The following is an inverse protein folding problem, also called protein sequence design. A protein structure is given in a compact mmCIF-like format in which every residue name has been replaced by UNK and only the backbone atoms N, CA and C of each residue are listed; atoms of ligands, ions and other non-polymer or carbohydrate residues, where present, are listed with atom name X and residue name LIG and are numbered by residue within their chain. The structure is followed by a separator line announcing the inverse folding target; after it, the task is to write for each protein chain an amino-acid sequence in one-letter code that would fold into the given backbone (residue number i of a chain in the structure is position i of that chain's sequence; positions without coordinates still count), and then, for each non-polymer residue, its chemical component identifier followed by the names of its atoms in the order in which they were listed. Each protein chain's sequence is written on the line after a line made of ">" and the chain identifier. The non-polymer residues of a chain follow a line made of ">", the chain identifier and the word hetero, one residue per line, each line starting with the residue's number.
data_IF_820615467980
#
_entry.id   IF_820615467980
#
_cell.length_a   1.000
_cell.length_b   1.000
_cell.length_c   1.000
_cell.angle_alpha   90.00
_cell.angle_beta   90.00
_cell.angle_gamma   90.00
#
_symmetry.space_group_name_H-M   'P 1'
#
loop_
_entity.id
_entity.type
_entity.pdbx_description
1 polymer ?
#
# COMPACT_ATOMS: atom_id res chain seq x y z
N UNK A 1 13.68 13.75 -4.42
CA UNK A 1 12.65 13.39 -5.40
C UNK A 1 10.80 13.11 -5.12
N UNK A 2 10.48 13.81 -5.49
CA UNK A 2 8.65 13.45 -5.37
C UNK A 2 8.61 11.89 -5.68
N UNK A 3 8.18 11.22 -4.44
CA UNK A 3 7.96 9.94 -4.87
C UNK A 3 6.78 9.60 -5.45
N UNK A 4 6.52 8.72 -6.16
CA UNK A 4 5.50 8.48 -7.11
C UNK A 4 4.92 6.97 -7.58
N UNK A 5 3.95 7.07 -7.26
CA UNK A 5 2.89 6.03 -7.17
C UNK A 5 2.32 5.18 -8.91
N UNK A 6 1.85 3.98 -8.16
CA UNK A 6 0.93 3.51 -9.86
C UNK A 6 -0.45 4.09 -9.70
N UNK A 7 -0.59 4.28 -8.66
CA UNK A 7 -1.84 5.02 -8.46
C UNK A 7 -2.08 6.48 -7.44
N UNK A 8 -3.22 7.14 -7.97
CA UNK A 8 -3.35 8.21 -6.92
C UNK A 8 -2.42 9.24 -7.02
N UNK A 9 -1.50 9.88 -8.00
CA UNK A 9 -0.96 10.86 -8.09
C UNK A 9 -1.88 11.92 -9.12
N UNK A 10 -2.64 12.61 -8.45
CA UNK A 10 -3.40 13.98 -9.30
C UNK A 10 -2.56 14.20 -10.46
N UNK A 11 -2.95 14.20 -11.88
CA UNK A 11 -1.84 15.18 -13.30
C UNK A 11 -0.93 13.86 -13.06
N UNK A 12 -0.73 13.13 -12.88
CA UNK A 12 -0.09 11.98 -13.72
C UNK A 12 0.00 10.73 -14.60
N UNK A 13 0.08 10.62 -15.65
CA UNK A 13 0.07 9.52 -16.27
C UNK A 13 0.81 8.64 -16.24
N UNK A 14 0.88 7.78 -15.18
CA UNK A 14 2.00 6.36 -15.26
C UNK A 14 1.61 5.10 -16.31
N UNK A 15 2.39 4.59 -17.15
CA UNK A 15 2.79 4.11 -17.75
C UNK A 15 3.25 2.53 -17.23
N UNK A 16 3.29 1.43 -17.64
CA UNK A 16 4.01 0.33 -17.12
C UNK A 16 5.80 0.62 -17.69
N UNK A 17 6.00 1.02 -18.81
CA UNK A 17 7.74 1.62 -18.72
C UNK A 17 8.31 2.90 -18.08
N UNK A 18 7.26 3.05 -16.64
CA UNK A 18 7.76 4.31 -15.44
C UNK A 18 7.91 3.36 -14.08
N UNK A 19 7.46 2.30 -14.46
CA UNK A 19 7.87 0.90 -13.24
C UNK A 19 9.32 0.31 -13.46
N UNK A 20 10.18 1.46 -13.36
CA UNK A 20 11.87 1.08 -13.41
C UNK A 20 11.94 -0.07 -12.51
N UNK A 21 11.85 0.71 -11.22
CA UNK A 21 12.04 -0.91 -10.01
C UNK A 21 11.83 -1.64 -10.43
N UNK A 22 11.17 -2.43 -12.02
CA UNK A 22 10.13 -3.81 -11.75
C UNK A 22 9.17 -4.07 -11.60
N UNK A 23 7.96 -4.37 -12.47
CA UNK A 23 6.89 -4.82 -12.22
C UNK A 23 6.40 -5.66 -10.90
N UNK A 24 7.31 -6.55 -10.77
CA UNK A 24 7.16 -7.67 -9.62
C UNK A 24 7.16 -7.18 -8.05
N UNK A 25 7.99 -5.65 -8.07
CA UNK A 25 8.46 -5.22 -7.20
C UNK A 25 7.49 -3.86 -6.81
N UNK A 26 6.37 -3.83 -7.49
CA UNK A 26 5.16 -3.14 -6.96
C UNK A 26 4.07 -3.13 -6.98
N UNK A 27 3.50 -3.22 -5.64
CA UNK A 27 1.93 -3.39 -5.10
C UNK A 27 0.91 -2.43 -6.23
N UNK A 28 0.12 -3.34 -6.19
CA UNK A 28 -1.18 -2.44 -7.44
C UNK A 28 -2.17 -2.48 -6.56
N UNK A 29 -2.91 -3.68 -5.61
CA UNK A 29 -4.05 -3.83 -5.32
C UNK A 29 -3.33 -4.70 -4.00
N UNK A 30 -3.63 -3.88 -2.78
CA UNK A 30 -3.78 -5.35 -1.46
C UNK A 30 -5.77 -5.55 -1.08
N UNK A 31 -5.71 -6.44 -0.14
CA UNK A 31 -6.69 -7.01 1.05
C UNK A 31 -7.47 -5.77 1.71
N UNK A 32 -8.16 -5.27 2.13
CA UNK A 32 -8.77 -4.98 3.07
C UNK A 32 -9.86 -5.73 3.72
N UNK A 33 -9.67 -6.09 4.72
CA UNK A 33 -10.68 -6.70 5.90
C UNK A 33 -12.05 -5.59 6.52
N UNK A 34 -12.78 -5.41 6.23
CA UNK A 34 -13.56 -4.33 7.58
C UNK A 34 -13.71 -5.06 9.25
N UNK A 35 -12.17 -4.51 9.85
CA UNK A 35 -12.76 -5.23 11.13
C UNK A 35 -12.39 -3.90 12.00
N UNK A 36 -13.90 -3.06 12.02
CA UNK A 36 -14.35 -2.29 12.64
C UNK A 36 -14.48 -3.05 14.15
N UNK A 37 -14.05 -2.23 15.33
CA UNK A 37 -14.56 -3.43 16.82
C UNK A 37 -16.23 -3.18 16.66
N UNK A 38 -17.16 -3.48 17.64
CA UNK A 38 -18.42 -3.71 16.99
C UNK A 38 -18.96 -2.58 17.83
N UNK A 39 -18.85 -1.64 17.05
CA UNK A 39 -19.66 -0.17 17.38
C UNK A 39 -21.09 -0.26 16.57
N UNK A 40 -22.27 0.31 17.52
CA UNK A 40 -23.74 -0.58 17.26
C UNK A 40 -24.19 0.39 16.56
N UNK A 41 -23.68 0.69 15.21
CA UNK A 41 -24.49 1.90 14.36
C UNK A 41 -24.13 2.07 13.09
N UNK A 42 -22.88 1.65 12.71
CA UNK A 42 -22.80 1.83 10.89
C UNK A 42 -21.45 0.79 10.78
N UNK A 43 -22.12 -0.08 9.98
CA UNK A 43 -21.42 -0.81 9.14
C UNK A 43 -20.72 -0.06 8.13
N UNK A 44 -19.25 0.87 8.62
CA UNK A 44 -18.67 1.07 7.34
C UNK A 44 -18.11 0.07 6.43
N UNK A 45 -18.80 -0.68 5.48
CA UNK A 45 -17.73 -1.41 4.69
C UNK A 45 -16.77 -0.62 3.76
N UNK A 46 -16.12 -0.12 4.46
CA UNK A 46 -14.56 0.40 3.36
C UNK A 46 -14.19 -0.87 2.52
N UNK A 47 -14.41 -0.99 1.39
CA UNK A 47 -13.86 -1.95 0.48
C UNK A 47 -13.44 -0.99 -1.31
N UNK A 48 -11.90 -1.68 -1.01
CA UNK A 48 -11.27 -1.21 -2.03
C UNK A 48 -10.22 0.25 -1.38
N UNK A 49 -8.95 -0.59 -1.10
CA UNK A 49 -8.06 0.61 -1.36
C UNK A 49 -6.81 1.08 -2.67
N UNK A 50 -6.93 2.00 -3.36
CA UNK A 50 -5.68 2.21 -3.99
C UNK A 50 -4.71 2.05 -3.82
N UNK A 51 -3.58 1.66 -4.26
CA UNK A 51 -2.16 1.74 -3.62
C UNK A 51 -1.71 2.75 -4.58
N UNK A 52 -1.30 3.78 -3.26
CA UNK A 52 -0.99 5.57 -3.86
C UNK A 52 -0.22 5.92 -2.98
N UNK A 53 0.52 7.12 -3.30
CA UNK A 53 1.00 8.23 -1.84
C UNK A 53 -0.11 9.55 -2.07
N UNK A 54 0.38 9.41 -0.17
CA UNK A 54 -0.98 10.97 0.19
C UNK A 54 0.16 12.08 -0.74
N UNK A 55 -0.33 12.68 -1.66
CA UNK A 55 0.39 14.05 -2.45
C UNK A 55 -0.37 15.42 -1.92
N UNK A 56 -1.71 15.37 -1.18
CA UNK A 56 -2.02 16.25 -0.51
C UNK A 56 -3.00 16.12 0.32
N UNK A 57 -4.01 16.46 1.26
CA UNK A 57 -4.66 16.22 2.20
C UNK A 57 -5.99 15.70 2.01
N UNK A 58 -6.37 15.42 0.51
CA UNK A 58 -7.41 15.23 -0.25
C UNK A 58 -6.90 13.48 -0.93
N UNK A 59 -6.00 13.33 -0.81
CA UNK A 59 -5.47 12.08 -1.86
C UNK A 59 -5.68 10.56 -0.24
N UNK A 60 -6.70 9.62 -0.97
CA UNK A 60 -7.07 8.42 -0.45
C UNK A 60 -5.94 7.38 -0.18
N UNK A 61 -5.11 7.56 0.51
CA UNK A 61 -3.95 6.37 0.26
C UNK A 61 -4.07 4.92 1.57
N UNK A 62 -3.72 4.36 0.73
CA UNK A 62 -3.99 3.01 1.59
C UNK A 62 -2.86 2.42 1.80
N UNK A 63 -1.60 2.62 1.57
CA UNK A 63 -0.24 2.09 1.83
C UNK A 63 1.11 3.20 1.83
N UNK A 64 0.28 4.06 1.62
CA UNK A 64 1.70 5.10 1.06
C UNK A 64 1.15 6.49 1.80
N UNK A 65 1.05 6.48 2.87
CA UNK A 65 1.32 7.80 3.33
C UNK A 65 2.32 8.50 4.12
N UNK A 66 3.14 6.97 3.84
CA UNK A 66 4.86 6.93 4.57
C UNK A 66 5.53 7.64 4.01
N UNK A 67 5.85 7.33 2.82
CA UNK A 67 7.13 7.80 1.40
C UNK A 67 6.90 9.30 1.54
N UNK A 68 5.82 9.93 1.76
CA UNK A 68 5.92 11.66 1.91
C UNK A 68 6.05 11.87 3.37
N UNK A 69 6.29 10.79 4.27
CA UNK A 69 7.20 11.25 5.71
C UNK A 69 8.55 10.77 5.59
N UNK A 70 9.05 10.88 6.90
CA UNK A 70 10.31 10.08 7.27
C UNK A 70 10.21 8.52 7.83
N UNK A 71 9.87 7.78 6.97
CA UNK A 71 9.57 6.38 6.91
C UNK A 71 7.79 5.96 6.84
N UNK A 72 8.34 4.85 7.19
CA UNK A 72 6.77 3.59 7.78
C UNK A 72 5.67 4.30 8.79
N UNK A 73 4.48 4.78 8.57
CA UNK A 73 3.58 4.97 9.33
C UNK A 73 3.65 3.67 10.45
N UNK A 74 3.53 3.46 11.87
CA UNK A 74 3.50 1.95 11.87
C UNK A 74 1.86 1.72 12.07
N UNK A 75 1.15 2.93 12.25
CA UNK A 75 -0.75 2.38 12.27
C UNK A 75 -0.64 2.33 10.61
N UNK A 76 -0.19 2.29 9.55
CA UNK A 76 -0.58 1.98 8.18
C UNK A 76 0.12 0.56 8.12
N UNK A 77 0.49 -0.18 8.58
CA UNK A 77 1.24 -1.37 8.26
C UNK A 77 0.07 -2.34 8.27
N UNK A 78 0.38 -3.64 7.90
CA UNK A 78 -0.36 -4.97 7.57
C UNK A 78 -1.27 -4.89 8.89
N UNK A 79 -2.43 -5.27 8.65
CA UNK A 79 -3.28 -5.31 10.23
C UNK A 79 -3.10 -4.67 11.23
N UNK A 80 -2.60 -3.55 11.06
CA UNK A 80 -2.59 -2.04 11.98
C UNK A 80 -4.08 -1.44 11.88
N UNK A 81 -3.87 -0.69 12.84
CA UNK A 81 -5.52 0.22 13.52
C UNK A 81 -5.67 0.95 12.31
N UNK A 82 -5.29 1.30 11.36
CA UNK A 82 -5.70 2.95 10.56
C UNK A 82 -6.41 2.57 9.38
N UNK A 83 -7.50 3.20 9.13
CA UNK A 83 -8.36 2.93 8.30
C UNK A 83 -8.12 2.97 6.92
N UNK A 84 -6.71 2.99 6.87
CA UNK A 84 -5.87 2.99 5.57
C UNK A 84 -5.08 1.96 4.94
N UNK A 85 -5.05 1.01 5.88
CA UNK A 85 -3.89 0.22 6.04
C UNK A 85 -4.53 -1.43 5.85
N UNK A 86 -3.96 -2.10 4.88
CA UNK A 86 -4.29 -3.49 4.13
C UNK A 86 -4.40 -4.20 5.57
N UNK A 87 -5.82 -4.83 5.52
CA UNK A 87 -6.23 -5.67 6.60
C UNK A 87 -7.02 -7.12 5.95
N UNK A 88 -6.52 -8.07 6.43
CA UNK A 88 -7.22 -9.90 6.81
C UNK A 88 -7.51 -10.42 7.72
N UNK A 89 -8.74 -11.23 7.60
CA UNK A 89 -8.52 -12.09 8.74
C UNK A 89 -7.71 -13.14 8.25
N UNK A 90 -6.43 -13.36 7.24
CA UNK A 90 -5.41 -14.46 7.18
C UNK A 90 -4.84 -14.48 8.43
N UNK A 91 -4.13 -15.48 8.44
CA UNK A 91 -3.17 -15.32 9.52
C UNK A 91 -2.01 -14.70 9.78
N UNK A 92 -1.61 -13.92 10.04
CA UNK A 92 0.29 -13.43 9.38
C UNK A 92 0.24 -12.33 8.65
N UNK A 93 -0.91 -12.12 8.10
CA UNK A 93 -0.65 -11.10 6.73
C UNK A 93 -1.82 -11.28 5.67
N UNK A 94 -1.62 -10.79 4.59
CA UNK A 94 -3.03 -10.13 3.54
C UNK A 94 -2.10 -10.75 2.34
N UNK A 95 -3.07 -10.81 1.80
CA UNK A 95 -2.43 -10.96 -0.37
C UNK A 95 -2.49 -9.74 -0.98
N UNK A 96 -1.45 -9.31 -1.89
CA UNK A 96 -1.36 -8.35 -2.86
C UNK A 96 -1.06 -9.07 -4.09
N UNK A 97 -2.00 -7.92 -4.99
CA UNK A 97 -1.61 -8.34 -6.55
C UNK A 97 -0.35 -7.29 -6.43
N UNK A 98 0.68 -7.90 -7.53
CA UNK A 98 1.47 -7.28 -8.14
C UNK A 98 1.76 -6.65 -8.97
N UNK A 99 2.25 -5.62 -9.56
CA UNK A 99 2.38 -4.85 -11.00
C UNK A 99 2.47 -5.96 -12.50
N UNK A 100 3.25 -7.10 -11.99
CA UNK A 100 3.69 -8.28 -12.94
C UNK A 100 2.50 -9.25 -13.17
N UNK A 101 1.01 -8.84 -12.32
CA UNK A 101 0.03 -10.05 -12.00
C UNK A 101 0.41 -10.75 -11.15
N UNK A 102 1.49 -10.97 -10.57
CA UNK A 102 1.27 -12.64 -9.43
C UNK A 102 0.20 -11.81 -8.23
N UNK A 103 -0.02 -12.72 -7.86
CA UNK A 103 -0.62 -12.45 -6.27
C UNK A 103 0.35 -13.30 -4.79
N UNK A 104 0.50 -12.30 -4.29
CA UNK A 104 1.76 -12.72 -3.51
C UNK A 104 1.04 -12.58 -2.05
N UNK A 105 1.48 -13.34 -0.66
CA UNK A 105 1.22 -13.15 0.25
C UNK A 105 2.00 -12.44 0.92
N UNK A 106 2.19 -11.43 1.60
CA UNK A 106 3.55 -10.44 2.89
C UNK A 106 2.78 -10.31 4.21
N UNK A 107 3.88 -10.84 4.90
CA UNK A 107 3.58 -11.02 6.03
C UNK A 107 3.53 -9.61 6.54
N UNK A 108 2.40 -9.42 8.05
CA UNK A 108 2.55 -8.43 9.01
C UNK A 108 3.72 -8.10 9.57
N UNK A 109 4.65 -8.53 9.34
CA UNK A 109 5.86 -8.42 10.03
C UNK A 109 6.94 -8.17 9.25
N UNK A 110 6.59 -7.79 8.00
CA UNK A 110 7.11 -7.18 6.57
C UNK A 110 8.49 -5.76 7.27
N UNK A 111 9.03 -5.41 7.11
CA UNK A 111 10.22 -4.37 7.51
C UNK A 111 9.49 -2.77 6.58
N UNK A 112 9.10 -2.03 7.31
CA UNK A 112 8.14 -1.20 7.12
C UNK A 112 8.83 -0.69 5.86
N UNK A 113 10.16 0.20 5.95
CA UNK A 113 10.50 0.66 4.72
C UNK A 113 10.17 -0.18 3.19
N UNK A 114 10.85 -1.50 3.42
CA UNK A 114 10.13 -2.60 2.78
C UNK A 114 8.91 -2.51 1.60
N UNK A 115 8.07 -2.63 2.93
CA UNK A 115 6.54 -2.42 2.76
C UNK A 115 6.52 -0.97 1.94
N UNK A 116 6.97 0.52 2.21
CA UNK A 116 6.89 1.64 1.68
C UNK A 116 6.84 1.57 -0.04
N UNK A 117 8.40 1.31 -0.32
CA UNK A 117 9.35 1.00 -1.10
C UNK A 117 8.33 0.19 -2.22
N UNK A 118 7.64 -1.00 -1.91
CA UNK A 118 6.67 -1.70 -2.56
C UNK A 118 5.44 -0.84 -2.87
N UNK A 119 5.54 -0.03 -2.57
CA UNK A 119 3.78 1.31 -3.48
C UNK A 119 4.50 2.35 -4.12
N UNK A 120 5.92 1.93 -4.10
CA UNK A 120 6.57 3.13 -4.98
C UNK A 120 7.09 2.60 -6.74
N UNK A 121 7.18 3.78 -7.11
CA UNK A 121 7.39 3.25 -8.73
C UNK A 121 8.89 4.56 -8.60
N UNK A 122 9.74 4.31 -9.51
CA UNK A 122 10.91 4.97 -9.91
C UNK A 122 11.76 5.95 -9.14
N UNK A 123 11.68 4.80 -7.90
CA UNK A 123 12.06 5.28 -6.82
C UNK A 123 14.02 4.74 -6.57
N UNK A 124 14.27 4.24 -7.09
CA UNK A 124 15.52 3.64 -7.56
C UNK A 124 15.56 2.72 -6.09
N UNK A 125 14.87 2.31 -5.01
CA UNK A 125 15.20 1.40 -4.50
C UNK A 125 15.15 0.14 -4.30
N UNK A 126 16.94 -0.64 -3.52
CA UNK A 126 16.95 -1.98 -3.56
C UNK A 126 15.33 -2.43 -2.29
N UNK A 127 14.81 -3.31 -3.27
CA UNK A 127 13.53 -4.02 -2.18
C UNK A 127 14.33 -5.51 -2.20
N UNK A 128 14.21 -6.03 -0.63
CA UNK A 128 14.81 -7.27 -0.24
C UNK A 128 13.95 -8.37 -1.23
N UNK A 129 14.38 -9.52 -0.20
CA UNK A 129 13.40 -10.72 -0.32
C UNK A 129 12.21 -10.25 0.76
N UNK A 130 10.84 -10.71 0.21
CA UNK A 130 9.29 -9.89 1.11
C UNK A 130 9.00 -11.38 1.28
#
# INVERSE_FOLDING_TARGET
>A
ATVQASFGNSDTKVRFRDMTDGTSNIIMVGERATLDPPSPATWTRTGAIWVGFQVDANSLTGTASSANSTGPLTTELINQSSANAFSSPHVGGCHFLMGDGKVQFLSENINGDTYTWLAGINDGKVIGEF
#
